data_IF_605975108545
#
_entry.id   IF_605975108545
#
_cell.length_a   1.000
_cell.length_b   1.000
_cell.length_c   1.000
_cell.angle_alpha   90.00
_cell.angle_beta   90.00
_cell.angle_gamma   90.00
#
_symmetry.space_group_name_H-M   'P 1'
#
loop_
_entity.id
_entity.type
_entity.pdbx_description
1 polymer ?
#
# COMPACT_ATOMS: atom_id res chain seq x y z
N UNK A 1 -46.07 -21.72 1.40
CA UNK A 1 -45.76 -19.95 2.02
C UNK A 1 -45.20 -20.25 3.29
N UNK A 2 -43.95 -20.04 2.77
CA UNK A 2 -43.09 -18.89 3.98
C UNK A 2 -41.84 -18.65 3.00
N UNK A 3 -41.90 -17.34 3.01
CA UNK A 3 -40.35 -16.46 2.39
C UNK A 3 -39.50 -16.62 3.86
N UNK A 4 -38.25 -17.04 3.66
CA UNK A 4 -37.59 -16.76 4.03
C UNK A 4 -36.13 -16.16 3.27
N UNK A 5 -35.88 -14.67 3.66
CA UNK A 5 -34.90 -13.66 2.98
C UNK A 5 -33.70 -13.92 3.94
N UNK A 6 -32.67 -14.29 2.54
CA UNK A 6 -31.49 -14.63 2.81
C UNK A 6 -31.01 -13.25 2.79
N UNK A 7 -30.65 -12.28 4.30
CA UNK A 7 -30.03 -11.10 3.56
C UNK A 7 -28.76 -11.26 4.22
N UNK A 8 -27.43 -11.22 3.23
CA UNK A 8 -26.22 -10.75 3.02
C UNK A 8 -25.62 -10.33 4.26
N UNK A 9 -25.28 -10.90 5.01
CA UNK A 9 -24.28 -10.16 6.56
C UNK A 9 -22.94 -10.18 6.82
N UNK A 10 -21.79 -10.60 5.70
CA UNK A 10 -20.37 -11.02 5.91
C UNK A 10 -20.16 -10.14 5.27
N UNK A 11 -20.42 -9.05 4.30
CA UNK A 11 -19.21 -7.63 3.95
C UNK A 11 -19.28 -6.93 4.88
N UNK A 12 -20.35 -6.69 6.06
CA UNK A 12 -20.66 -5.00 7.07
C UNK A 12 -19.84 -5.38 8.10
N UNK A 13 -19.74 -6.35 8.60
CA UNK A 13 -19.07 -6.75 10.11
C UNK A 13 -17.72 -6.28 10.06
N UNK A 14 -16.78 -6.28 9.14
CA UNK A 14 -15.50 -5.40 8.56
C UNK A 14 -15.26 -3.68 9.28
N UNK A 15 -16.55 -3.46 9.06
CA UNK A 15 -16.69 -1.59 9.51
C UNK A 15 -17.15 -1.25 10.59
N UNK A 16 -17.65 -1.88 11.41
CA UNK A 16 -17.93 -1.56 12.39
C UNK A 16 -17.62 -2.53 14.19
N UNK A 17 -16.24 -2.98 14.51
CA UNK A 17 -15.47 -2.77 15.43
C UNK A 17 -14.40 -1.79 15.65
N UNK A 18 -15.33 -0.84 16.35
CA UNK A 18 -14.80 0.03 16.67
C UNK A 18 -13.93 0.08 17.63
N UNK A 19 -12.80 0.55 18.04
CA UNK A 19 -11.67 0.92 18.68
C UNK A 19 -12.79 0.78 20.45
N UNK A 20 -12.47 -0.05 20.93
CA UNK A 20 -12.38 -0.42 22.56
C UNK A 20 -11.42 -0.43 22.81
N UNK A 21 -10.06 -0.27 22.59
CA UNK A 21 -9.11 0.16 23.38
C UNK A 21 -8.17 1.48 23.51
N UNK A 22 -8.92 2.84 22.65
CA UNK A 22 -8.48 4.03 22.45
C UNK A 22 -9.89 4.96 22.66
N UNK A 23 -10.17 4.35 24.03
CA UNK A 23 -11.10 5.71 24.95
C UNK A 23 -9.74 6.30 25.75
N UNK A 24 -10.07 7.48 24.94
CA UNK A 24 -9.23 9.02 25.87
C UNK A 24 -8.39 8.79 26.86
N UNK A 25 -7.39 7.97 26.91
CA UNK A 25 -6.70 7.76 27.58
C UNK A 25 -5.61 9.12 28.32
N UNK A 26 -5.38 9.96 29.29
CA UNK A 26 -4.67 10.92 29.78
C UNK A 26 -3.48 10.28 29.21
N UNK A 27 -2.81 11.64 28.69
CA UNK A 27 -1.24 11.23 28.13
C UNK A 27 -0.56 11.34 29.83
N UNK A 28 0.66 10.84 29.72
CA UNK A 28 1.58 10.55 30.47
C UNK A 28 2.15 12.08 30.78
N UNK A 29 2.03 12.49 32.17
CA UNK A 29 2.88 14.16 32.05
C UNK A 29 4.25 14.12 32.19
N UNK A 30 5.18 14.73 32.13
CA UNK A 30 6.46 15.08 31.81
C UNK A 30 7.16 15.30 33.55
N UNK A 31 8.34 15.17 33.59
CA UNK A 31 8.48 14.90 34.91
C UNK A 31 8.36 14.18 36.00
N UNK A 32 6.85 13.80 36.27
CA UNK A 32 6.62 12.52 36.97
C UNK A 32 6.87 11.41 36.54
N UNK A 33 7.27 10.46 38.11
CA UNK A 33 7.87 9.01 37.47
C UNK A 33 6.44 8.26 36.78
N UNK A 34 7.35 7.50 36.11
CA UNK A 34 6.28 6.61 35.10
C UNK A 34 5.51 5.49 35.60
N UNK A 35 6.60 5.07 37.27
CA UNK A 35 6.00 3.91 37.55
C UNK A 35 4.83 4.33 38.44
N UNK A 36 4.98 5.42 39.03
CA UNK A 36 3.50 6.30 39.61
C UNK A 36 2.39 6.19 39.37
N UNK A 37 3.25 6.93 38.01
CA UNK A 37 1.96 7.04 36.91
C UNK A 37 1.09 5.76 36.28
N UNK A 38 1.72 4.99 36.05
CA UNK A 38 1.20 3.72 36.11
C UNK A 38 0.03 3.00 36.67
N UNK A 39 0.70 2.94 38.35
CA UNK A 39 -0.18 2.86 39.46
C UNK A 39 -0.91 3.32 39.44
N UNK A 40 -0.99 4.76 39.69
CA UNK A 40 -2.12 5.75 39.59
C UNK A 40 -3.31 4.75 38.63
N UNK A 41 -2.80 5.07 37.55
CA UNK A 41 -3.54 4.26 36.01
C UNK A 41 -4.20 2.88 36.74
N UNK A 42 -3.47 2.03 37.03
CA UNK A 42 -3.78 0.54 37.04
C UNK A 42 -3.97 0.41 38.27
N UNK A 43 -4.02 0.36 39.35
CA UNK A 43 -3.92 0.03 40.59
C UNK A 43 -5.13 -0.48 41.09
N UNK A 44 -6.21 -0.36 40.46
CA UNK A 44 -7.65 -0.85 40.83
C UNK A 44 -7.81 -1.47 39.40
N UNK A 45 -6.92 -2.38 38.84
CA UNK A 45 -7.49 -3.27 37.57
C UNK A 45 -7.41 -4.35 37.69
N UNK A 46 -8.24 -5.40 37.79
CA UNK A 46 -7.98 -6.74 38.08
C UNK A 46 -7.72 -7.48 36.98
N UNK A 47 -6.66 -7.04 35.66
CA UNK A 47 -6.65 -7.51 34.61
C UNK A 47 -5.49 -8.41 34.77
N UNK A 48 -5.03 -9.58 34.42
CA UNK A 48 -3.57 -10.20 34.46
C UNK A 48 -2.60 -9.29 33.87
N UNK A 49 -3.14 -8.62 32.54
CA UNK A 49 -2.17 -7.86 32.48
C UNK A 49 -1.50 -6.65 32.74
N UNK A 50 -2.09 -6.09 33.63
CA UNK A 50 -2.20 -4.62 34.25
C UNK A 50 -1.45 -5.39 35.28
N UNK A 51 -1.21 -6.32 35.97
CA UNK A 51 -0.44 -6.60 36.97
C UNK A 51 0.65 -7.02 37.09
N UNK A 52 1.07 -7.60 35.58
CA UNK A 52 2.54 -8.08 35.31
C UNK A 52 3.14 -6.52 34.79
N UNK A 53 2.77 -5.93 33.86
CA UNK A 53 2.84 -4.31 33.63
C UNK A 53 3.24 -3.57 34.88
N UNK A 54 2.31 -3.23 36.23
CA UNK A 54 2.60 -2.37 37.13
C UNK A 54 4.16 -3.22 37.61
N UNK A 55 3.93 -4.73 38.43
CA UNK A 55 5.07 -6.15 38.24
C UNK A 55 6.34 -5.57 37.79
N UNK A 56 6.78 -5.02 36.48
CA UNK A 56 7.33 -5.04 35.50
C UNK A 56 8.05 -3.40 36.06
N UNK A 57 7.28 -2.37 36.29
CA UNK A 57 7.51 -0.99 36.35
C UNK A 57 7.87 -0.46 37.71
N UNK A 58 7.46 -1.57 38.43
CA UNK A 58 7.95 -1.34 40.04
C UNK A 58 9.30 -1.98 40.00
N UNK A 59 9.73 -3.10 39.65
CA UNK A 59 10.77 -3.77 39.30
C UNK A 59 12.33 -2.90 38.71
N UNK A 60 11.72 -2.16 37.78
CA UNK A 60 12.02 -1.44 37.10
C UNK A 60 12.67 -0.05 37.75
N UNK A 61 11.74 0.43 38.80
CA UNK A 61 11.91 1.65 39.61
C UNK A 61 12.78 1.42 40.53
N UNK A 62 12.77 0.08 41.01
CA UNK A 62 13.42 -0.92 42.24
C UNK A 62 14.80 -0.93 41.79
N UNK A 63 15.61 -1.52 40.85
CA UNK A 63 16.67 -1.70 39.87
C UNK A 63 17.51 0.08 40.21
N UNK A 64 16.41 0.50 39.40
CA UNK A 64 17.26 2.14 39.34
C UNK A 64 17.56 2.96 40.78
N UNK A 65 16.70 2.47 41.43
CA UNK A 65 17.02 3.22 43.03
C UNK A 65 18.04 2.14 43.68
N UNK A 66 18.38 1.10 43.32
CA UNK A 66 19.52 0.62 43.45
C UNK A 66 21.00 0.78 43.44
N UNK A 67 20.75 0.86 42.23
CA UNK A 67 21.85 1.39 41.43
C UNK A 67 22.01 3.33 41.80
N UNK A 68 21.24 3.75 42.45
CA UNK A 68 20.97 5.21 42.49
C UNK A 68 21.02 5.94 41.40
N UNK A 69 20.39 5.32 40.31
CA UNK A 69 20.14 6.13 38.73
C UNK A 69 18.40 7.16 39.04
N UNK A 70 18.97 7.75 38.27
CA UNK A 70 17.73 9.22 37.87
C UNK A 70 16.33 8.25 37.53
N UNK A 71 15.37 8.47 37.89
CA UNK A 71 14.12 8.05 37.63
C UNK A 71 13.38 8.56 36.13
N UNK A 72 14.33 8.46 35.48
CA UNK A 72 13.61 9.09 34.08
C UNK A 72 13.27 8.31 33.24
N UNK A 73 12.97 8.51 31.88
CA UNK A 73 12.32 7.86 30.81
C UNK A 73 13.18 6.95 30.39
N UNK A 74 14.83 7.82 29.74
CA UNK A 74 15.88 7.07 29.20
C UNK A 74 16.54 5.69 30.38
N UNK A 75 16.15 6.24 31.70
CA UNK A 75 16.72 5.41 32.46
C UNK A 75 16.36 4.25 32.27
N UNK A 76 14.75 4.26 32.76
CA UNK A 76 14.00 3.18 32.71
C UNK A 76 13.80 2.16 31.13
N UNK A 77 14.39 2.80 30.25
CA UNK A 77 14.46 2.38 29.18
C UNK A 77 15.68 1.23 29.03
N UNK A 78 16.78 1.49 29.44
CA UNK A 78 18.20 1.33 29.64
C UNK A 78 17.59 -0.17 30.92
N UNK A 79 17.52 0.06 31.91
CA UNK A 79 16.60 -1.02 32.83
C UNK A 79 16.45 -1.88 31.91
N UNK A 80 15.03 -1.57 31.34
CA UNK A 80 14.28 -2.60 30.52
C UNK A 80 14.53 -3.46 29.73
N UNK A 81 15.70 -2.69 28.80
CA UNK A 81 16.56 -3.38 27.43
C UNK A 81 17.69 -4.44 27.99
N UNK A 82 17.81 -3.90 29.19
CA UNK A 82 19.19 -4.63 29.76
C UNK A 82 18.41 -5.89 30.41
N UNK A 83 17.65 -5.68 30.86
CA UNK A 83 16.47 -6.72 32.16
C UNK A 83 15.84 -7.89 30.06
N UNK A 84 15.83 -7.37 29.63
CA UNK A 84 15.49 -8.21 28.24
C UNK A 84 16.67 -8.86 27.57
N UNK A 85 17.53 -8.48 27.36
CA UNK A 85 19.02 -8.71 26.86
C UNK A 85 19.34 -10.31 27.76
N UNK A 86 19.27 -9.90 28.74
CA UNK A 86 19.31 -10.83 30.40
C UNK A 86 17.99 -12.26 30.52
N UNK A 87 17.01 -12.28 29.08
CA UNK A 87 16.07 -13.09 29.07
C UNK A 87 16.17 -14.50 29.19
N UNK A 88 16.97 -15.01 29.16
CA UNK A 88 17.25 -16.46 29.13
C UNK A 88 16.43 -17.52 30.44
N UNK A 89 16.10 -16.09 31.57
CA UNK A 89 15.07 -16.58 32.71
C UNK A 89 13.89 -16.05 32.68
N UNK A 90 13.70 -15.67 31.37
CA UNK A 90 12.51 -14.77 31.21
C UNK A 90 11.17 -15.51 31.03
N UNK A 91 10.06 -16.08 31.55
CA UNK A 91 8.72 -16.63 30.71
C UNK A 91 8.39 -15.19 29.86
N UNK A 92 7.43 -15.92 28.53
CA UNK A 92 6.73 -14.91 27.80
C UNK A 92 5.66 -13.76 28.16
N UNK A 93 5.39 -14.14 29.49
CA UNK A 93 4.61 -13.32 29.85
C UNK A 93 5.43 -11.89 30.71
N UNK A 94 6.33 -12.18 31.36
CA UNK A 94 7.65 -11.41 31.71
C UNK A 94 8.29 -10.70 30.67
N UNK A 95 8.56 -11.50 29.57
CA UNK A 95 8.31 -10.56 27.98
C UNK A 95 7.90 -9.66 28.02
N UNK A 96 6.81 -10.20 27.48
CA UNK A 96 5.63 -9.71 27.24
C UNK A 96 5.25 -8.10 27.87
N UNK A 97 5.07 -8.04 29.23
CA UNK A 97 5.04 -7.18 29.58
C UNK A 97 5.94 -6.08 29.81
N UNK A 98 7.31 -6.99 29.77
CA UNK A 98 8.95 -5.71 29.42
C UNK A 98 8.69 -4.89 28.17
N UNK A 99 8.10 -5.56 27.49
CA UNK A 99 7.90 -4.82 25.57
C UNK A 99 6.59 -4.29 25.72
N UNK A 100 5.63 -3.89 26.65
CA UNK A 100 4.61 -3.78 26.70
C UNK A 100 5.23 -2.28 27.63
N UNK A 101 5.70 -2.37 28.38
CA UNK A 101 6.28 -1.21 29.39
C UNK A 101 7.38 -0.06 28.65
N UNK A 102 8.06 -0.88 27.76
CA UNK A 102 8.90 -0.10 26.76
C UNK A 102 8.15 0.98 25.66
N UNK A 103 6.78 0.34 25.36
CA UNK A 103 5.74 1.06 24.56
C UNK A 103 5.20 2.56 25.28
N UNK A 104 5.52 1.92 26.48
CA UNK A 104 5.27 3.60 27.22
C UNK A 104 5.63 3.97 27.50
N UNK A 105 7.60 4.03 27.95
CA UNK A 105 8.43 4.19 27.86
C UNK A 105 8.80 5.52 26.94
N UNK A 106 9.42 4.75 25.80
CA UNK A 106 9.79 5.39 24.43
C UNK A 106 9.41 6.46 24.29
N UNK A 107 8.22 6.58 23.87
CA UNK A 107 6.96 7.91 23.37
C UNK A 107 8.05 9.16 24.33
N UNK A 108 7.93 8.83 25.57
CA UNK A 108 8.45 9.68 26.74
C UNK A 108 9.86 10.58 27.09
N UNK A 109 10.58 9.17 26.40
CA UNK A 109 12.49 9.57 25.49
C UNK A 109 12.19 11.38 25.31
N UNK A 110 13.00 12.03 25.83
CA UNK A 110 13.07 13.23 24.93
C UNK A 110 14.29 13.27 23.41
N UNK A 111 14.00 14.06 22.43
CA UNK A 111 14.94 13.74 21.77
C UNK A 111 16.22 13.44 21.80
N UNK A 112 16.95 12.84 21.57
CA UNK A 112 18.50 12.65 22.26
C UNK A 112 18.74 12.23 22.98
N UNK A 113 17.65 11.66 24.23
CA UNK A 113 17.94 11.02 24.72
C UNK A 113 18.17 9.58 25.40
N UNK A 114 18.39 8.95 23.83
CA UNK A 114 19.50 8.26 23.57
C UNK A 114 20.59 8.16 22.71
N UNK A 115 21.42 8.01 22.76
CA UNK A 115 22.40 7.92 22.01
C UNK A 115 22.42 6.53 20.80
N UNK A 116 22.75 6.56 19.48
CA UNK A 116 22.82 6.26 18.35
C UNK A 116 23.32 4.74 18.71
N UNK A 117 24.20 4.69 18.76
CA UNK A 117 24.88 3.34 19.34
C UNK A 117 24.07 2.39 19.94
N UNK A 118 23.13 2.93 21.43
CA UNK A 118 22.64 2.45 22.28
C UNK A 118 21.10 2.21 22.03
N UNK A 119 20.57 3.01 20.79
CA UNK A 119 19.40 2.73 20.06
C UNK A 119 19.40 1.27 19.28
N UNK A 120 20.77 1.40 18.56
CA UNK A 120 21.41 0.31 17.63
C UNK A 120 21.15 -1.31 18.62
N UNK A 121 22.20 -1.35 19.54
CA UNK A 121 22.06 -2.44 20.46
C UNK A 121 20.52 -2.47 21.15
N UNK A 122 19.84 -1.43 21.60
CA UNK A 122 18.17 -2.19 21.83
C UNK A 122 17.33 -2.50 20.86
N UNK A 123 17.29 -2.05 19.45
CA UNK A 123 17.03 -2.70 18.46
C UNK A 123 17.37 -3.81 18.42
N UNK A 124 18.61 -4.86 18.58
CA UNK A 124 19.07 -5.66 17.88
C UNK A 124 18.25 -6.45 19.19
N UNK A 125 18.02 -6.31 20.62
CA UNK A 125 17.57 -6.97 21.84
C UNK A 125 16.05 -7.24 21.49
N UNK A 126 15.53 -5.92 20.93
CA UNK A 126 14.14 -6.38 20.54
C UNK A 126 13.85 -6.94 19.10
N UNK A 127 14.70 -7.04 18.36
CA UNK A 127 14.34 -8.03 17.28
C UNK A 127 14.22 -9.19 17.44
N UNK A 128 15.33 -9.44 18.82
CA UNK A 128 16.16 -11.09 18.70
C UNK A 128 14.87 -11.65 19.78
N UNK A 129 13.62 -10.74 20.48
CA UNK A 129 12.72 -11.30 21.44
C UNK A 129 11.37 -11.10 20.84
N UNK A 130 10.99 -9.77 19.88
CA UNK A 130 9.52 -10.08 19.55
C UNK A 130 9.62 -10.90 18.45
N UNK A 131 10.18 -11.94 17.93
CA UNK A 131 9.69 -12.95 17.31
C UNK A 131 9.80 -14.54 18.00
N UNK A 132 9.55 -14.13 19.21
CA UNK A 132 9.61 -15.60 20.47
C UNK A 132 8.46 -16.07 20.44
N UNK A 133 8.10 -17.38 20.16
CA UNK A 133 6.40 -18.01 20.26
C UNK A 133 5.82 -17.57 21.90
N UNK A 134 4.33 -17.35 21.95
CA UNK A 134 3.66 -17.59 22.64
C UNK A 134 3.73 -16.09 23.36
N UNK A 135 4.32 -14.89 22.57
CA UNK A 135 4.09 -13.34 22.99
C UNK A 135 2.23 -13.22 21.97
N UNK A 136 1.73 -12.50 22.96
CA UNK A 136 0.56 -11.91 22.87
C UNK A 136 0.65 -10.96 21.93
N UNK A 137 -0.54 -10.94 21.23
CA UNK A 137 -0.91 -9.76 20.16
C UNK A 137 -0.19 -8.18 20.79
N UNK A 138 -0.82 -8.24 21.93
CA UNK A 138 -0.99 -6.59 22.37
C UNK A 138 0.91 -6.24 22.62
N UNK A 139 1.40 -7.13 23.14
CA UNK A 139 3.10 -7.19 23.31
C UNK A 139 3.65 -6.94 22.27
N UNK A 140 3.72 -8.02 21.20
CA UNK A 140 4.21 -7.97 19.89
C UNK A 140 3.70 -6.20 19.00
N UNK A 141 2.48 -6.18 19.05
CA UNK A 141 2.57 -4.70 18.60
C UNK A 141 3.24 -3.54 19.21
N UNK A 142 3.23 -3.90 20.65
CA UNK A 142 3.91 -2.93 21.41
C UNK A 142 5.24 -2.64 21.25
N UNK A 143 6.08 -3.88 20.60
CA UNK A 143 7.56 -4.16 20.47
C UNK A 143 7.92 -3.41 18.96
N UNK A 144 6.83 -3.64 18.19
CA UNK A 144 6.49 -3.63 16.42
C UNK A 144 6.66 -2.00 16.53
N UNK A 145 5.91 -1.28 17.70
CA UNK A 145 5.58 0.33 17.99
C UNK A 145 6.87 0.79 18.30
N UNK A 146 7.42 0.04 19.04
CA UNK A 146 9.18 0.92 19.49
C UNK A 146 9.82 0.37 19.06
N UNK A 147 9.99 -0.39 18.11
CA UNK A 147 11.39 -0.67 16.67
C UNK A 147 11.19 0.51 15.86
N UNK A 148 10.00 0.35 15.72
CA UNK A 148 9.33 2.18 14.65
C UNK A 148 10.13 3.11 15.24
N UNK A 149 9.59 3.43 16.60
CA UNK A 149 10.08 4.83 16.89
C UNK A 149 11.93 5.00 17.43
N UNK A 150 12.24 3.60 17.69
CA UNK A 150 14.06 3.59 17.98
C UNK A 150 14.42 3.71 16.35
N UNK A 151 14.00 3.06 15.22
CA UNK A 151 14.49 3.66 14.27
C UNK A 151 14.02 5.20 13.96
N UNK A 152 12.99 5.86 14.18
CA UNK A 152 12.70 6.90 13.73
C UNK A 152 13.62 8.30 14.21
N UNK A 153 13.74 7.79 15.82
CA UNK A 153 14.04 9.08 16.53
C UNK A 153 15.86 9.04 17.39
N UNK A 154 16.15 8.11 17.11
CA UNK A 154 17.16 7.40 17.97
C UNK A 154 18.20 6.98 17.25
N UNK A 155 18.05 5.96 16.12
CA UNK A 155 18.54 5.24 15.32
C UNK A 155 19.73 6.48 14.35
N UNK A 156 20.80 6.35 13.65
CA UNK A 156 21.29 6.91 12.93
C UNK A 156 20.85 6.67 11.34
N UNK A 157 20.36 7.59 11.13
CA UNK A 157 18.91 7.36 9.51
C UNK A 157 20.49 7.52 8.48
N UNK A 158 21.90 7.86 8.54
CA UNK A 158 22.74 8.03 7.68
C UNK A 158 23.53 6.57 7.37
N UNK A 159 23.52 5.61 8.85
CA UNK A 159 24.00 4.35 8.38
C UNK A 159 23.11 3.30 8.38
N UNK A 160 23.27 2.73 7.14
CA UNK A 160 22.62 1.65 6.97
C UNK A 160 22.73 0.16 7.74
N UNK A 161 24.32 0.45 8.83
CA UNK A 161 24.39 -1.13 9.57
C UNK A 161 23.34 -0.57 11.08
N UNK A 162 23.00 0.91 10.93
CA UNK A 162 22.23 1.08 12.59
C UNK A 162 21.00 0.90 11.92
N UNK A 163 20.17 0.95 11.06
CA UNK A 163 18.77 0.75 10.42
C UNK A 163 18.28 -0.77 9.98
N UNK A 164 19.63 -1.36 9.25
CA UNK A 164 19.14 -3.12 8.77
C UNK A 164 18.60 -3.48 9.10
N UNK A 165 18.66 -4.29 10.71
CA UNK A 165 17.92 -4.89 11.39
C UNK A 165 17.09 -4.50 11.90
N UNK A 166 16.47 -3.83 12.10
CA UNK A 166 15.25 -3.00 12.71
C UNK A 166 14.61 -2.93 11.05
N UNK A 167 14.54 -2.41 10.31
CA UNK A 167 14.22 -2.29 9.01
C UNK A 167 13.69 -3.49 8.44
N UNK A 168 14.36 -4.64 8.69
CA UNK A 168 14.10 -6.11 8.12
C UNK A 168 13.14 -6.86 9.24
N UNK A 169 13.34 -6.35 10.06
CA UNK A 169 12.48 -6.98 11.35
C UNK A 169 11.21 -6.51 11.36
N UNK A 170 10.89 -5.08 10.96
CA UNK A 170 9.74 -4.36 10.67
C UNK A 170 9.02 -4.99 9.24
N UNK A 171 9.73 -5.14 8.53
CA UNK A 171 9.06 -6.24 6.88
C UNK A 171 8.86 -7.50 7.21
N UNK A 172 9.39 -7.99 8.30
CA UNK A 172 8.65 -9.56 8.53
C UNK A 172 7.96 -9.22 9.72
N UNK A 173 7.04 -8.60 10.49
CA UNK A 173 5.95 -8.15 11.09
C UNK A 173 4.96 -7.41 10.24
N UNK A 174 5.38 -6.62 8.98
CA UNK A 174 4.42 -6.56 7.99
C UNK A 174 3.70 -7.28 7.33
N UNK A 175 3.86 -8.82 7.42
CA UNK A 175 3.11 -9.66 7.11
C UNK A 175 2.80 -10.49 8.16
N UNK A 176 2.71 -10.59 9.36
CA UNK A 176 2.58 -11.16 10.50
C UNK A 176 1.21 -11.81 10.10
N UNK A 177 0.93 -12.91 10.73
CA UNK A 177 -1.00 -13.16 10.67
C UNK A 177 -1.88 -12.69 11.33
N UNK A 178 -1.64 -11.71 12.69
CA UNK A 178 -2.21 -10.68 13.24
C UNK A 178 -2.28 -9.92 12.45
N UNK A 179 -3.40 -9.35 12.51
CA UNK A 179 -4.09 -7.90 11.58
C UNK A 179 -3.44 -6.74 12.64
N UNK A 180 -3.49 -6.54 13.54
CA UNK A 180 -3.31 -5.45 14.86
C UNK A 180 -1.86 -5.29 14.54
N UNK A 181 -0.53 -6.36 14.76
CA UNK A 181 1.02 -6.43 14.32
C UNK A 181 0.92 -5.98 12.94
N UNK A 182 0.57 -6.51 11.63
CA UNK A 182 0.61 -5.82 10.57
C UNK A 182 0.38 -4.52 10.64
N UNK A 183 -0.54 -3.89 11.02
CA UNK A 183 -0.92 -2.15 10.71
C UNK A 183 -0.11 -1.82 11.14
N UNK A 184 0.24 -2.16 12.41
CA UNK A 184 1.08 -1.02 13.49
C UNK A 184 2.87 -1.37 12.35
N UNK A 185 3.27 -2.45 12.07
CA UNK A 185 4.76 -3.01 10.78
C UNK A 185 4.55 -1.63 9.75
N UNK A 186 2.85 -2.04 9.28
CA UNK A 186 3.27 -1.34 7.94
C UNK A 186 3.21 0.36 8.07
N UNK A 187 3.18 1.24 9.26
CA UNK A 187 2.75 2.39 9.88
C UNK A 187 4.36 2.81 10.39
N UNK A 188 4.70 1.57 10.89
CA UNK A 188 5.63 1.98 11.42
C UNK A 188 6.69 2.15 9.86
N UNK A 189 6.98 1.10 9.21
CA UNK A 189 7.57 1.57 7.69
C UNK A 189 7.39 2.73 6.91
N UNK A 190 6.16 2.84 6.98
CA UNK A 190 5.82 4.74 6.39
C UNK A 190 6.74 5.37 7.17
N UNK A 191 6.67 5.70 8.39
CA UNK A 191 7.41 6.72 9.23
C UNK A 191 8.77 6.48 8.83
N UNK A 192 9.35 5.72 8.99
CA UNK A 192 10.93 4.92 8.70
C UNK A 192 11.28 5.60 7.42
N UNK A 193 10.31 4.72 6.03
CA UNK A 193 10.64 5.67 5.16
C UNK A 193 10.55 7.38 4.77
N UNK A 194 9.90 7.81 5.47
CA UNK A 194 9.54 9.61 5.19
C UNK A 194 10.64 9.70 5.90
N UNK A 195 11.39 9.36 7.02
CA UNK A 195 12.57 9.79 7.75
C UNK A 195 14.12 9.99 7.17
N UNK A 196 13.72 8.84 6.19
CA UNK A 196 14.88 8.58 5.53
C UNK A 196 15.47 10.07 4.04
N UNK A 197 16.61 10.73 4.86
CA UNK A 197 17.12 11.75 3.57
C UNK A 197 18.27 11.24 2.81
N UNK A 198 18.97 10.71 3.15
CA UNK A 198 20.13 10.34 2.69
C UNK A 198 19.87 9.14 1.53
N UNK A 199 20.37 8.94 0.17
CA UNK A 199 20.53 8.50 -1.07
C UNK A 199 20.82 6.89 -0.87
N UNK A 200 21.53 6.50 0.28
CA UNK A 200 22.32 5.46 0.02
C UNK A 200 21.52 4.84 1.37
N UNK A 201 21.51 5.11 2.20
CA UNK A 201 20.41 4.42 2.94
C UNK A 201 18.76 3.76 2.42
N UNK A 202 18.52 4.78 1.55
CA UNK A 202 16.87 5.03 1.09
C UNK A 202 17.14 3.97 0.02
N UNK A 203 17.88 3.56 -0.40
CA UNK A 203 18.54 2.76 -2.07
C UNK A 203 18.61 1.41 -1.31
N UNK A 204 19.60 1.15 -0.39
CA UNK A 204 19.69 -0.20 0.16
C UNK A 204 18.48 -0.53 1.00
N UNK A 205 17.48 -0.19 1.94
CA UNK A 205 16.25 -0.32 2.20
C UNK A 205 14.95 -0.57 1.13
N UNK A 206 15.11 0.32 0.10
CA UNK A 206 14.60 0.02 -1.29
C UNK A 206 14.65 -1.49 -1.72
N UNK A 207 15.88 -1.82 -1.72
CA UNK A 207 16.56 -3.27 -1.85
C UNK A 207 15.94 -4.46 -1.38
N UNK A 208 15.56 -3.74 0.13
CA UNK A 208 15.23 -4.98 1.01
C UNK A 208 13.46 -5.27 0.55
N UNK A 209 12.81 -4.23 0.27
CA UNK A 209 11.49 -4.08 0.04
C UNK A 209 11.39 -5.35 -1.54
N UNK A 210 12.51 -4.93 -2.20
CA UNK A 210 12.44 -5.91 -3.54
C UNK A 210 12.50 -7.33 -3.09
N UNK A 211 13.78 -7.28 -2.49
CA UNK A 211 13.92 -8.78 -2.01
C UNK A 211 12.68 -9.43 -1.61
N UNK A 212 12.10 -8.91 -0.35
CA UNK A 212 11.04 -9.16 0.14
C UNK A 212 9.59 -9.52 -0.87
N UNK A 213 9.62 -8.91 -2.04
CA UNK A 213 8.45 -9.21 -2.54
C UNK A 213 8.85 -10.15 -4.01
N UNK A 214 10.34 -10.12 -3.91
CA UNK A 214 10.66 -10.94 -5.10
C UNK A 214 11.22 -12.35 -4.35
N UNK A 215 11.08 -12.72 -2.86
CA UNK A 215 10.79 -14.57 -2.01
C UNK A 215 9.14 -14.71 -2.63
N UNK A 216 8.13 -13.81 -2.15
CA UNK A 216 6.87 -14.48 -2.68
C UNK A 216 6.60 -14.35 -3.70
N UNK A 217 7.42 -13.79 -4.85
CA UNK A 217 6.92 -14.05 -6.09
C UNK A 217 6.44 -15.45 -7.07
N UNK A 218 7.01 -16.47 -6.46
CA UNK A 218 6.49 -17.79 -6.74
C UNK A 218 5.27 -17.73 -6.70
N UNK A 219 5.19 -17.45 -5.47
CA UNK A 219 3.29 -17.84 -4.86
C UNK A 219 2.51 -17.28 -5.21
N UNK A 220 2.98 -15.90 -5.78
CA UNK A 220 1.86 -14.65 -6.41
C UNK A 220 1.65 -14.93 -7.59
N UNK A 221 2.46 -15.57 -8.55
CA UNK A 221 2.74 -16.28 -10.08
C UNK A 221 1.67 -17.17 -10.14
N UNK A 222 1.92 -18.59 -9.24
CA UNK A 222 0.76 -19.26 -8.88
C UNK A 222 -0.59 -18.84 -8.82
N UNK A 223 -1.01 -18.23 -7.48
CA UNK A 223 -1.75 -17.45 -7.29
C UNK A 223 -2.78 -16.49 -8.62
N UNK A 224 -2.23 -16.23 -9.34
CA UNK A 224 -2.47 -15.45 -10.25
C UNK A 224 -2.79 -16.26 -11.29
N UNK A 225 -2.72 -17.31 -11.60
CA UNK A 225 -2.81 -18.48 -12.71
C UNK A 225 -3.62 -19.12 -12.11
N UNK A 226 -4.30 -19.13 -10.55
CA UNK A 226 -4.91 -20.17 -10.26
C UNK A 226 -6.73 -19.89 -10.70
N UNK A 227 -7.20 -20.78 -11.77
CA UNK A 227 -8.45 -20.48 -12.10
C UNK A 227 -9.47 -20.58 -10.88
N UNK A 228 -9.98 -19.50 -10.95
CA UNK A 228 -11.62 -19.10 -10.64
C UNK A 228 -12.55 -19.79 -10.77
N UNK A 229 -11.82 -21.50 -11.22
CA UNK A 229 -13.21 -22.09 -11.75
C UNK A 229 -15.17 -22.05 -10.89
N UNK A 230 -15.59 -21.59 -12.11
CA UNK A 230 -17.10 -21.30 -11.94
C UNK A 230 -17.96 -22.41 -11.16
N UNK A 231 -17.58 -23.60 -10.77
CA UNK A 231 -18.47 -25.15 -10.39
C UNK A 231 -18.18 -25.49 -9.26
N UNK A 232 -16.71 -24.88 -8.11
CA UNK A 232 -17.31 -25.65 -6.97
C UNK A 232 -17.42 -24.69 -6.15
N UNK A 233 -18.47 -24.73 -5.58
CA UNK A 233 -18.54 -24.05 -3.84
C UNK A 233 -18.09 -23.98 -2.92
N UNK A 234 -16.67 -24.33 -3.02
CA UNK A 234 -15.83 -24.72 -2.14
C UNK A 234 -15.36 -23.03 -2.06
N UNK A 235 -15.43 -22.29 -1.77
CA UNK A 235 -14.73 -20.73 -1.45
C UNK A 235 -13.42 -21.04 -1.13
N UNK A 236 -12.57 -20.65 -1.79
CA UNK A 236 -11.48 -20.47 -2.51
C UNK A 236 -10.66 -20.38 -0.78
N UNK A 237 -10.15 -21.26 0.37
CA UNK A 237 -9.69 -20.84 1.18
C UNK A 237 -8.27 -20.74 0.90
N UNK A 238 -8.08 -19.49 1.10
CA UNK A 238 -6.52 -19.16 0.67
C UNK A 238 -5.67 -19.40 2.17
N UNK A 239 -4.53 -20.41 1.38
CA UNK A 239 -3.62 -20.88 2.47
C UNK A 239 -2.98 -19.75 3.17
N UNK A 240 -2.17 -19.77 4.30
CA UNK A 240 -1.37 -18.68 5.08
C UNK A 240 -0.39 -17.98 4.20
N UNK A 241 0.67 -19.08 3.05
CA UNK A 241 1.55 -18.37 2.21
C UNK A 241 0.75 -17.66 1.22
N UNK A 242 -0.93 -17.86 0.59
CA UNK A 242 -1.37 -16.93 -0.24
C UNK A 242 -1.76 -15.60 0.42
N UNK A 243 -2.16 -15.31 1.73
CA UNK A 243 -2.45 -14.26 2.44
C UNK A 243 -1.06 -13.39 2.62
N UNK A 244 0.00 -14.04 2.65
CA UNK A 244 0.97 -13.30 2.67
C UNK A 244 1.42 -12.14 1.20
N UNK A 245 1.07 -13.36 0.51
CA UNK A 245 1.31 -12.73 -0.96
C UNK A 245 0.06 -11.33 -1.31
N UNK A 246 -1.09 -11.00 -0.34
CA UNK A 246 -1.41 -10.02 -0.46
C UNK A 246 -1.35 -8.87 0.90
N UNK A 247 -0.65 -9.21 1.85
CA UNK A 247 -0.07 -8.24 2.93
C UNK A 247 1.42 -7.82 2.11
N UNK A 248 1.58 -8.62 1.04
CA UNK A 248 2.88 -8.08 0.39
C UNK A 248 2.51 -6.69 -0.42
N UNK A 249 2.05 -7.00 -1.14
CA UNK A 249 1.16 -5.94 -1.94
C UNK A 249 0.82 -4.58 -1.21
N UNK A 250 0.32 -4.72 0.10
CA UNK A 250 0.13 -3.90 0.89
C UNK A 250 0.88 -3.50 1.15
N UNK A 251 2.14 -3.65 1.57
CA UNK A 251 3.39 -3.75 1.88
C UNK A 251 4.40 -2.36 1.23
N UNK A 252 3.89 -3.06 -0.18
CA UNK A 252 4.00 -2.14 -1.36
C UNK A 252 3.51 -0.68 -1.32
N UNK A 253 2.26 -0.56 -1.10
CA UNK A 253 1.82 0.67 -0.80
C UNK A 253 2.04 1.66 -0.08
N UNK A 254 2.66 1.41 1.00
CA UNK A 254 3.17 1.93 1.85
C UNK A 254 4.69 2.64 1.71
N UNK A 255 5.30 1.44 0.83
CA UNK A 255 6.96 1.92 0.72
C UNK A 255 7.17 2.38 -0.98
N UNK A 256 5.94 2.41 -1.52
CA UNK A 256 6.63 2.73 -3.22
C UNK A 256 6.43 4.10 -3.19
N UNK A 257 5.96 4.83 -2.24
CA UNK A 257 5.97 6.42 -2.27
C UNK A 257 7.51 6.59 -2.62
N UNK A 258 8.36 5.89 -1.74
CA UNK A 258 9.97 6.47 -1.12
C UNK A 258 10.78 5.43 -1.86
N UNK A 259 10.69 4.45 -2.92
CA UNK A 259 11.70 3.94 -3.55
C UNK A 259 12.63 4.38 -4.46
N UNK A 260 13.53 4.05 -4.33
CA UNK A 260 14.65 4.84 -5.38
C UNK A 260 13.82 3.97 -6.54
N UNK A 261 14.02 5.43 -7.43
CA UNK A 261 13.39 4.42 -9.45
C UNK A 261 13.96 3.52 -9.62
N UNK A 262 15.04 2.92 -9.80
CA UNK A 262 15.23 1.64 -10.47
C UNK A 262 14.64 0.60 -9.62
N UNK A 263 14.80 0.37 -7.97
CA UNK A 263 13.87 -0.38 -7.50
C UNK A 263 12.31 -0.41 -7.71
N UNK A 264 11.57 0.90 -8.09
CA UNK A 264 10.35 1.34 -8.54
C UNK A 264 9.84 0.51 -9.78
N UNK A 265 10.85 0.46 -10.73
CA UNK A 265 10.58 -0.09 -11.95
C UNK A 265 11.11 -1.57 -11.67
N UNK A 266 11.53 -2.43 -11.15
CA UNK A 266 11.65 -3.12 -11.35
C UNK A 266 10.65 -4.23 -10.75
N UNK A 267 9.75 -3.61 -9.22
CA UNK A 267 8.61 -3.88 -8.63
C UNK A 267 7.71 -3.58 -9.62
N UNK A 268 7.29 -2.47 -10.37
CA UNK A 268 6.38 -2.58 -11.77
C UNK A 268 6.62 -4.17 -12.89
N UNK A 269 7.47 -3.74 -13.04
CA UNK A 269 7.77 -4.99 -14.33
C UNK A 269 7.27 -5.94 -13.55
N UNK A 270 7.83 -6.71 -12.33
CA UNK A 270 7.16 -8.11 -11.67
C UNK A 270 5.88 -8.09 -10.86
N UNK A 271 4.99 -6.89 -11.04
CA UNK A 271 3.60 -6.98 -11.19
C UNK A 271 2.65 -7.03 -12.41
N UNK A 272 3.23 -6.41 -13.38
CA UNK A 272 3.40 -6.46 -14.35
C UNK A 272 3.19 -8.32 -14.81
N UNK A 273 3.47 -8.93 -14.28
CA UNK A 273 3.89 -10.30 -14.40
C UNK A 273 2.14 -10.97 -13.32
N UNK A 274 2.08 -10.45 -12.64
CA UNK A 274 0.62 -10.50 -12.12
C UNK A 274 -0.66 -9.91 -13.22
N UNK A 275 -0.91 -9.03 -13.41
CA UNK A 275 -1.65 -8.90 -14.42
C UNK A 275 -1.96 -10.02 -15.63
N UNK A 276 -2.86 -11.10 -15.37
CA UNK A 276 -3.58 -11.90 -16.27
C UNK A 276 -5.08 -11.53 -16.94
N UNK A 277 -5.36 -11.70 -18.04
CA UNK A 277 -5.99 -11.12 -18.81
C UNK A 277 -7.41 -11.63 -17.65
N UNK A 278 -7.92 -12.72 -17.04
CA UNK A 278 -8.65 -13.05 -16.42
C UNK A 278 -8.43 -12.61 -15.08
N UNK A 279 -9.71 -12.55 -14.18
CA UNK A 279 -9.92 -12.29 -13.00
C UNK A 279 -8.93 -13.05 -12.12
N UNK A 280 -8.33 -13.03 -10.92
CA UNK A 280 -7.56 -13.25 -9.77
C UNK A 280 -8.12 -12.82 -8.56
N UNK A 281 -7.30 -13.71 -7.77
CA UNK A 281 -7.69 -13.48 -6.05
C UNK A 281 -6.75 -11.81 -5.85
N UNK A 282 -5.98 -11.82 -6.97
CA UNK A 282 -4.53 -10.49 -6.95
C UNK A 282 -5.31 -9.47 -7.49
N UNK A 283 -5.84 -9.61 -7.85
CA UNK A 283 -6.20 -8.52 -9.54
C UNK A 283 -6.48 -7.02 -8.91
N UNK A 284 -7.26 -7.33 -8.19
CA UNK A 284 -7.53 -5.96 -7.16
C UNK A 284 -5.89 -5.33 -6.38
N UNK A 285 -5.39 -6.08 -5.88
CA UNK A 285 -4.55 -5.76 -4.58
C UNK A 285 -3.46 -5.24 -6.08
N UNK A 286 -3.10 -6.10 -6.89
CA UNK A 286 -2.15 -5.58 -8.00
C UNK A 286 -2.84 -4.50 -8.68
N UNK A 287 -3.96 -4.09 -9.19
CA UNK A 287 -4.47 -2.95 -10.00
C UNK A 287 -4.43 -1.92 -8.84
N UNK A 288 -4.51 -1.48 -7.24
CA UNK A 288 -4.46 -0.97 -6.55
C UNK A 288 -3.04 -0.32 -5.95
N UNK A 289 -2.05 -1.74 -5.95
CA UNK A 289 -0.83 -1.23 -5.95
C UNK A 289 0.07 -0.82 -7.20
N UNK A 290 0.07 -0.55 -8.24
CA UNK A 290 0.12 0.14 -9.57
C UNK A 290 -0.84 1.64 -9.54
N UNK A 291 -1.96 1.50 -9.18
CA UNK A 291 -2.56 3.39 -8.78
C UNK A 291 -1.73 4.21 -8.08
N UNK A 292 -0.67 3.52 -6.84
CA UNK A 292 -0.10 3.93 -6.04
C UNK A 292 1.40 4.72 -6.74
N UNK A 293 1.73 3.45 -7.89
CA UNK A 293 2.81 4.41 -8.88
C UNK A 293 2.27 5.39 -9.56
N UNK A 294 1.23 4.88 -9.61
CA UNK A 294 1.09 6.26 -10.75
C UNK A 294 0.75 7.49 -9.91
N UNK A 295 0.02 7.47 -8.86
CA UNK A 295 0.14 8.77 -7.91
C UNK A 295 1.62 9.50 -7.56
N UNK A 296 3.03 8.77 -7.74
CA UNK A 296 4.27 9.27 -7.36
C UNK A 296 4.67 10.32 -8.03
N UNK A 297 5.23 11.32 -7.76
CA UNK A 297 5.77 12.19 -8.67
C UNK A 297 7.35 11.94 -9.17
N UNK A 298 7.96 11.35 -9.07
CA UNK A 298 8.88 11.00 -10.30
C UNK A 298 8.87 9.65 -10.79
N UNK A 299 7.26 9.69 -11.38
CA UNK A 299 6.63 8.62 -12.60
C UNK A 299 7.43 8.62 -13.43
N UNK A 300 7.81 9.59 -14.24
CA UNK A 300 8.72 10.26 -15.53
C UNK A 300 9.81 8.79 -15.97
N UNK A 301 10.50 8.85 -14.50
CA UNK A 301 11.55 7.28 -14.88
C UNK A 301 11.01 5.56 -15.07
N UNK A 302 9.43 5.97 -14.48
CA UNK A 302 8.52 4.63 -15.12
C UNK A 302 8.26 3.98 -16.23
N UNK A 303 8.26 5.12 -16.40
CA UNK A 303 7.49 5.54 -18.03
C UNK A 303 8.26 4.15 -18.99
N UNK A 304 9.09 3.59 -18.65
CA UNK A 304 10.10 2.14 -19.38
C UNK A 304 8.77 1.09 -19.31
N UNK A 305 8.20 0.89 -17.88
CA UNK A 305 7.40 -0.23 -18.12
C UNK A 305 5.66 0.14 -18.61
N UNK A 306 5.68 1.57 -19.29
CA UNK A 306 4.17 1.68 -19.90
C UNK A 306 3.62 1.21 -20.55
N UNK A 307 4.25 0.68 -22.06
CA UNK A 307 4.07 0.09 -22.98
C UNK A 307 3.39 -1.65 -22.33
N UNK A 308 4.00 -2.36 -21.38
CA UNK A 308 3.65 -3.21 -20.91
C UNK A 308 2.49 -3.35 -20.10
N UNK A 309 2.29 -2.45 -19.07
CA UNK A 309 1.25 -2.45 -18.21
C UNK A 309 0.10 -1.76 -19.59
N UNK A 310 0.14 -1.26 -20.10
CA UNK A 310 -0.67 -0.58 -21.18
C UNK A 310 -1.23 -2.15 -21.87
N UNK A 311 -0.42 -2.82 -22.54
CA UNK A 311 -0.98 -3.72 -22.85
C UNK A 311 -1.46 -4.96 -21.63
N UNK A 312 -1.05 -5.28 -21.16
CA UNK A 312 -1.34 -6.50 -19.73
C UNK A 312 -2.84 -5.75 -19.38
N UNK A 313 -2.95 -4.23 -19.36
CA UNK A 313 -4.49 -4.03 -18.97
C UNK A 313 -5.59 -4.02 -19.38
N UNK A 314 -4.92 -3.58 -21.28
CA UNK A 314 -5.62 -3.89 -22.21
C UNK A 314 -6.41 -5.01 -22.34
N UNK A 315 -5.93 -6.03 -22.51
CA UNK A 315 -5.79 -7.45 -22.63
C UNK A 315 -7.16 -7.69 -21.40
N UNK A 316 -6.79 -7.55 -20.26
CA UNK A 316 -7.44 -7.95 -19.02
C UNK A 316 -9.10 -7.02 -19.14
N UNK A 317 -8.91 -5.59 -19.70
CA UNK A 317 -10.36 -4.92 -19.99
C UNK A 317 -11.00 -5.55 -21.73
N UNK A 318 -10.32 -6.08 -22.41
CA UNK A 318 -10.73 -6.82 -23.42
C UNK A 318 -11.31 -8.41 -23.44
N UNK A 319 -11.46 -8.93 -22.21
CA UNK A 319 -11.65 -10.04 -21.91
C UNK A 319 -13.60 -9.62 -21.47
N UNK A 320 -13.94 -8.17 -21.26
CA UNK A 320 -15.36 -7.98 -20.67
C UNK A 320 -16.02 -8.39 -19.99
N UNK A 321 -17.27 -9.24 -19.98
CA UNK A 321 -17.74 -9.77 -19.33
C UNK A 321 -17.68 -11.23 -18.44
N UNK A 322 -16.63 -11.46 -18.89
CA UNK A 322 -15.59 -12.69 -18.06
C UNK A 322 -14.81 -12.27 -16.95
N UNK A 323 -14.73 -10.94 -16.56
CA UNK A 323 -14.28 -10.29 -15.75
C UNK A 323 -14.99 -9.56 -14.97
N UNK A 324 -15.17 -9.24 -13.40
CA UNK A 324 -16.05 -8.34 -12.26
C UNK A 324 -16.04 -7.20 -13.10
N UNK A 325 -16.97 -6.61 -13.44
CA UNK A 325 -17.24 -5.19 -14.12
C UNK A 325 -16.60 -3.84 -13.34
N UNK A 326 -16.10 -4.04 -12.09
CA UNK A 326 -15.60 -2.88 -11.45
C UNK A 326 -14.15 -3.31 -11.41
N UNK A 327 -13.45 -4.33 -11.58
CA UNK A 327 -12.36 -4.97 -12.03
C UNK A 327 -12.25 -4.03 -13.32
N UNK A 328 -13.10 -3.98 -14.08
CA UNK A 328 -12.47 -3.71 -15.45
C UNK A 328 -12.43 -2.34 -15.16
N UNK A 329 -13.44 -1.71 -14.52
CA UNK A 329 -13.34 -0.08 -14.27
C UNK A 329 -12.29 0.69 -13.82
N UNK A 330 -11.36 -0.15 -13.06
CA UNK A 330 -10.41 -0.24 -12.59
C UNK A 330 -9.58 0.24 -13.30
N UNK A 331 -9.04 -1.16 -13.95
CA UNK A 331 -8.29 -1.29 -15.15
C UNK A 331 -8.70 -0.34 -16.34
N UNK A 332 -9.71 0.03 -16.70
CA UNK A 332 -9.76 1.49 -17.68
C UNK A 332 -9.48 2.58 -17.20
N UNK A 333 -9.49 2.76 -16.28
CA UNK A 333 -9.04 4.22 -15.03
C UNK A 333 -7.80 4.16 -15.10
N UNK A 334 -7.07 3.06 -14.81
CA UNK A 334 -5.51 2.70 -14.52
C UNK A 334 -4.95 3.14 -16.12
N UNK A 335 -6.04 2.22 -17.40
CA UNK A 335 -5.38 2.98 -18.45
C UNK A 335 -5.35 4.23 -19.10
N UNK A 336 -6.30 4.84 -18.41
CA UNK A 336 -6.65 6.25 -18.65
C UNK A 336 -5.63 7.04 -18.16
N UNK A 337 -5.24 6.45 -16.80
CA UNK A 337 -4.13 7.81 -15.97
C UNK A 337 -2.98 7.47 -16.16
N UNK A 338 -2.50 6.06 -16.89
CA UNK A 338 -1.00 5.64 -17.76
C UNK A 338 -1.11 6.64 -18.83
N UNK A 339 -1.67 6.51 -19.71
CA UNK A 339 -2.29 7.38 -20.59
C UNK A 339 -2.00 9.13 -20.79
N UNK A 340 -2.82 9.58 -19.75
CA UNK A 340 -2.52 10.85 -18.97
C UNK A 340 -1.10 11.47 -19.23
N UNK A 341 -0.54 10.36 -18.14
CA UNK A 341 1.47 10.78 -17.74
C UNK A 341 2.06 10.62 -18.58
N UNK A 342 1.83 9.40 -19.63
CA UNK A 342 2.75 8.96 -20.99
C UNK A 342 2.64 9.92 -21.79
N UNK A 343 1.48 11.00 -22.21
CA UNK A 343 1.38 12.57 -23.03
C UNK A 343 2.05 13.43 -22.81
N UNK A 344 1.92 13.32 -20.89
CA UNK A 344 2.66 14.83 -20.59
C UNK A 344 4.57 14.36 -20.32
N UNK A 345 4.82 13.45 -20.68
CA UNK A 345 6.57 13.23 -20.68
C UNK A 345 7.24 12.52 -21.87
N UNK A 346 6.01 11.72 -22.98
CA UNK A 346 6.73 11.22 -24.36
C UNK A 346 5.48 11.76 -25.73
N UNK A 347 5.61 12.59 -26.36
CA UNK A 347 4.61 13.01 -27.05
C UNK A 347 4.13 12.03 -28.39
N UNK A 348 5.16 11.12 -28.52
CA UNK A 348 4.97 10.08 -29.91
C UNK A 348 4.92 8.76 -29.50
N UNK A 349 4.97 8.26 -28.37
CA UNK A 349 4.80 6.93 -27.94
C UNK A 349 3.36 6.95 -27.39
N UNK A 350 2.68 8.13 -26.88
CA UNK A 350 1.22 8.37 -26.43
C UNK A 350 -0.04 7.42 -27.64
N UNK A 351 0.25 8.26 -28.95
CA UNK A 351 -0.83 8.23 -30.20
C UNK A 351 -0.92 6.59 -30.36
N UNK A 352 -0.19 5.94 -30.55
CA UNK A 352 0.27 4.06 -30.33
C UNK A 352 -0.87 4.04 -29.07
N UNK A 353 -0.68 4.17 -28.19
CA UNK A 353 -0.95 3.39 -26.67
C UNK A 353 -2.52 4.11 -26.42
N UNK A 354 -2.87 5.52 -27.26
CA UNK A 354 -4.67 5.75 -27.20
C UNK A 354 -4.95 4.91 -28.14
N UNK A 355 -4.65 4.45 -29.22
CA UNK A 355 -5.62 3.56 -30.44
C UNK A 355 -5.76 2.10 -29.19
N UNK A 356 -4.87 1.34 -28.99
CA UNK A 356 -5.05 0.31 -28.02
C UNK A 356 -5.62 0.90 -26.82
N UNK A 357 -5.51 2.05 -26.04
CA UNK A 357 -6.50 2.20 -24.94
C UNK A 357 -7.74 2.51 -25.30
N UNK A 358 -8.26 3.05 -26.13
CA UNK A 358 -9.73 3.56 -26.28
C UNK A 358 -9.98 2.74 -27.24
N UNK A 359 -9.81 1.85 -27.99
CA UNK A 359 -10.01 0.40 -28.46
C UNK A 359 -10.59 -0.57 -27.40
N UNK A 360 -10.21 -1.05 -25.96
CA UNK A 360 -10.35 -1.12 -25.15
C UNK A 360 -11.08 -1.40 -24.26
N UNK A 361 -11.47 0.71 -24.12
CA UNK A 361 -12.59 0.85 -23.29
C UNK A 361 -13.82 0.95 -23.89
N UNK A 362 -13.67 1.64 -25.25
CA UNK A 362 -14.59 1.07 -26.09
C UNK A 362 -15.94 -0.28 -26.08
N UNK A 363 -14.97 -0.98 -26.16
CA UNK A 363 -15.57 -2.94 -25.98
C UNK A 363 -16.50 -2.71 -24.41
N UNK A 364 -16.10 -1.63 -23.66
CA UNK A 364 -17.07 -1.72 -22.45
C UNK A 364 -18.20 -0.95 -22.38
N UNK A 365 -18.24 -0.44 -23.43
CA UNK A 365 -19.86 0.65 -23.87
C UNK A 365 -20.47 -0.27 -24.09
N UNK A 366 -20.38 -1.32 -24.66
CA UNK A 366 -21.93 -2.49 -25.57
C UNK A 366 -22.05 -3.50 -24.11
N UNK A 367 -21.26 -3.45 -22.81
CA UNK A 367 -21.05 -4.31 -21.51
C UNK A 367 -22.76 -4.08 -21.00
N UNK A 368 -22.70 -4.59 -19.93
CA UNK A 368 -24.34 -4.57 -19.25
C UNK A 368 -24.11 -2.89 -18.78
N UNK A 369 -25.11 -2.34 -18.63
CA UNK A 369 -25.54 -0.93 -17.99
C UNK A 369 -24.80 -0.29 -17.36
N UNK A 370 -24.47 -0.84 -15.82
CA UNK A 370 -23.12 -0.25 -14.93
C UNK A 370 -22.07 -0.09 -15.32
N UNK A 371 -21.56 -1.08 -16.15
CA UNK A 371 -20.16 -1.42 -16.66
C UNK A 371 -19.99 -0.36 -17.70
N UNK A 372 -20.82 -0.16 -18.46
CA UNK A 372 -21.31 0.64 -19.98
C UNK A 372 -21.13 2.20 -19.27
N UNK A 373 -21.92 2.43 -18.78
CA UNK A 373 -22.43 3.69 -17.49
C UNK A 373 -20.87 3.94 -17.30
N UNK A 374 -20.26 3.46 -16.25
CA UNK A 374 -18.79 3.99 -15.67
C UNK A 374 -17.73 4.19 -16.64
N UNK A 375 -17.79 3.14 -18.19
CA UNK A 375 -16.76 3.34 -19.25
C UNK A 375 -17.03 4.42 -19.78
N UNK A 376 -18.44 4.78 -20.18
CA UNK A 376 -18.60 5.87 -20.62
C UNK A 376 -17.81 7.39 -19.78
N UNK A 377 -18.08 7.38 -18.43
CA UNK A 377 -17.26 8.36 -18.16
C UNK A 377 -15.68 8.67 -18.23
N UNK A 378 -14.65 7.49 -18.04
CA UNK A 378 -13.71 7.03 -18.33
C UNK A 378 -13.23 7.65 -19.86
N UNK A 379 -14.36 6.81 -20.77
CA UNK A 379 -13.62 7.36 -22.11
C UNK A 379 -14.21 8.90 -21.92
N UNK A 380 -15.11 9.54 -21.76
CA UNK A 380 -15.59 10.97 -22.20
C UNK A 380 -13.92 11.71 -21.48
N UNK A 381 -13.38 11.44 -20.34
CA UNK A 381 -12.61 11.92 -19.77
C UNK A 381 -11.14 11.87 -20.80
N UNK A 382 -10.81 10.44 -20.94
CA UNK A 382 -10.19 10.25 -22.42
C UNK A 382 -9.93 10.96 -22.95
N UNK A 383 -11.40 11.36 -23.61
CA UNK A 383 -11.57 12.38 -25.19
C UNK A 383 -11.13 13.60 -24.88
N UNK A 384 -11.97 13.90 -23.15
CA UNK A 384 -11.09 15.52 -23.49
C UNK A 384 -10.64 16.05 -22.74
N UNK A 385 -9.07 14.94 -22.28
CA UNK A 385 -7.63 15.38 -21.58
C UNK A 385 -6.76 14.88 -22.75
N UNK A 386 -7.21 14.41 -24.71
CA UNK A 386 -6.19 14.02 -25.21
C UNK A 386 -6.94 15.00 -26.85
N UNK A 387 -8.26 15.70 -27.22
CA UNK A 387 -8.75 15.89 -28.03
C UNK A 387 -8.92 17.45 -27.79
N UNK A 388 -7.74 18.43 -28.27
CA UNK A 388 -8.08 19.85 -27.96
C UNK A 388 -7.96 20.42 -28.90
N UNK A 389 -8.85 20.39 -30.06
CA UNK A 389 -9.06 21.15 -31.27
C UNK A 389 -8.23 22.62 -31.13
N UNK A 390 -7.47 23.42 -31.21
CA UNK A 390 -7.00 25.04 -31.27
C UNK A 390 -8.45 25.56 -32.03
N UNK A 391 -8.71 26.80 -31.06
CA UNK A 391 -9.33 27.31 -32.00
C UNK A 391 -9.10 27.97 -33.35
N UNK A 392 -7.95 27.78 -33.72
CA UNK A 392 -6.92 28.31 -34.81
C UNK A 392 -7.19 27.46 -35.87
N UNK A 393 -7.81 26.39 -36.10
CA UNK A 393 -8.46 25.87 -37.27
C UNK A 393 -9.34 26.92 -38.48
N UNK A 394 -9.59 28.39 -37.43
CA UNK A 394 -10.64 28.85 -38.67
C UNK A 394 -9.05 30.20 -38.60
N UNK A 395 -8.48 30.25 -38.47
CA UNK A 395 -7.61 31.23 -38.55
C UNK A 395 -6.55 30.70 -39.25
N UNK A 396 -5.75 30.62 -40.89
CA UNK A 396 -4.46 30.50 -41.54
C UNK A 396 -3.70 30.99 -40.84
N UNK A 397 -2.86 30.75 -39.70
CA UNK A 397 -0.89 32.03 -39.83
C UNK A 397 -0.89 31.21 -39.13
N UNK A 398 0.20 30.26 -39.28
CA UNK A 398 2.10 30.27 -38.78
C UNK A 398 2.67 29.78 -37.38
N UNK A 399 2.74 28.50 -37.06
CA UNK A 399 4.37 28.13 -36.72
C UNK A 399 4.71 26.89 -37.50
N UNK A 400 6.16 26.77 -37.11
CA UNK A 400 6.77 25.53 -37.72
C UNK A 400 6.52 24.27 -36.40
N UNK A 401 6.45 24.37 -35.19
CA UNK A 401 6.11 23.53 -34.10
C UNK A 401 5.09 23.41 -33.97
N UNK A 402 4.20 23.86 -34.26
CA UNK A 402 2.42 24.18 -34.48
C UNK A 402 2.61 22.50 -35.22
N UNK A 403 2.88 22.69 -36.58
CA UNK A 403 2.44 21.61 -37.65
C UNK A 403 3.14 20.23 -37.21
N UNK A 404 3.84 19.78 -36.20
CA UNK A 404 3.88 18.76 -35.53
C UNK A 404 2.82 18.32 -34.47
N UNK A 405 2.92 18.89 -33.66
CA UNK A 405 1.57 19.09 -32.85
C UNK A 405 0.42 18.32 -33.83
N UNK A 406 0.00 19.59 -34.44
CA UNK A 406 -1.30 19.57 -35.63
C UNK A 406 -1.17 18.35 -35.89
N UNK A 407 -0.52 17.92 -36.86
CA UNK A 407 -0.50 16.05 -37.02
C UNK A 407 -0.65 15.33 -35.89
N UNK A 408 0.10 15.30 -34.80
CA UNK A 408 0.01 14.52 -33.58
C UNK A 408 -1.95 14.15 -33.66
N UNK A 409 -2.06 15.33 -33.34
CA UNK A 409 -3.28 15.73 -32.90
C UNK A 409 -4.71 15.02 -34.06
N UNK A 410 -4.02 15.54 -35.46
CA UNK A 410 -5.17 14.94 -35.90
C UNK A 410 -5.24 13.42 -36.52
N UNK A 411 -3.97 12.66 -36.70
CA UNK A 411 -3.77 11.51 -35.99
C UNK A 411 -3.81 10.62 -35.22
N UNK A 412 -4.15 11.31 -33.51
CA UNK A 412 -5.04 10.86 -32.29
C UNK A 412 -6.49 10.77 -32.94
N UNK A 413 -7.14 11.72 -32.92
CA UNK A 413 -8.45 11.88 -33.90
C UNK A 413 -8.88 11.02 -34.60
N UNK A 414 -8.12 10.90 -36.05
CA UNK A 414 -8.47 9.38 -36.94
C UNK A 414 -8.35 8.09 -36.16
N UNK A 415 -7.62 7.64 -35.24
CA UNK A 415 -7.19 6.57 -34.63
C UNK A 415 -8.66 6.38 -33.75
N UNK A 416 -8.92 7.49 -33.00
CA UNK A 416 -10.34 7.71 -31.83
C UNK A 416 -11.39 7.08 -33.24
N UNK A 417 -11.96 7.68 -34.37
CA UNK A 417 -12.79 7.37 -35.02
C UNK A 417 -12.87 6.33 -35.36
N UNK A 418 -11.26 5.83 -35.65
CA UNK A 418 -11.77 4.40 -36.62
C UNK A 418 -12.26 3.21 -35.69
N UNK A 419 -11.43 3.54 -33.93
CA UNK A 419 -12.32 2.67 -32.66
C UNK A 419 -13.82 2.76 -32.53
N UNK A 420 -14.55 3.84 -32.68
CA UNK A 420 -15.87 4.14 -32.88
C UNK A 420 -16.81 3.43 -33.87
N UNK A 421 -16.10 3.64 -35.26
CA UNK A 421 -16.54 3.19 -36.42
C UNK A 421 -16.19 1.94 -36.29
N UNK A 422 -15.14 0.83 -35.77
CA UNK A 422 -15.41 -0.53 -35.42
C UNK A 422 -15.76 -1.12 -34.30
N UNK A 423 -16.37 -0.44 -33.32
CA UNK A 423 -17.24 -0.48 -32.22
C UNK A 423 -18.65 -0.78 -32.80
N UNK A 424 -18.88 0.40 -33.58
CA UNK A 424 -20.27 0.74 -34.46
C UNK A 424 -20.75 -0.83 -35.12
N UNK A 425 -19.68 -0.98 -35.78
CA UNK A 425 -19.98 -2.12 -37.08
C UNK A 425 -19.49 -3.64 -36.38
N UNK A 426 -18.69 -3.14 -35.15
CA UNK A 426 -18.93 -5.10 -34.36
C UNK A 426 -20.52 -5.42 -33.59
N UNK A 427 -20.83 -3.54 -33.46
CA UNK A 427 -22.21 -4.06 -32.59
C UNK A 427 -23.67 -4.41 -33.21
N UNK A 428 -24.58 -5.85 -33.00
CA UNK A 428 -25.06 -6.22 -33.81
C UNK A 428 -26.28 -5.16 -33.35
N UNK A 429 -26.25 -5.08 -32.51
CA UNK A 429 -27.29 -4.35 -31.44
C UNK A 429 -27.18 -2.86 -31.30
N UNK A 430 -28.43 -1.88 -31.25
CA UNK A 430 -28.24 -0.97 -31.33
C UNK A 430 -27.76 0.05 -30.23
N UNK A 431 -27.10 0.99 -30.92
CA UNK A 431 -25.93 1.98 -29.63
C UNK A 431 -26.91 2.34 -28.51
N UNK A 432 -26.37 2.15 -27.45
CA UNK A 432 -27.21 2.52 -26.18
C UNK A 432 -26.80 3.69 -25.59
N UNK A 433 -27.70 4.52 -25.15
CA UNK A 433 -27.78 5.82 -24.11
C UNK A 433 -25.97 6.00 -23.90
N UNK A 434 -25.32 5.40 -23.90
CA UNK A 434 -23.87 5.58 -23.28
C UNK A 434 -22.80 5.81 -24.04
N UNK A 435 -22.67 4.64 -24.73
CA UNK A 435 -21.96 4.86 -26.80
C UNK A 435 -22.23 6.01 -27.26
N UNK A 436 -23.53 6.75 -27.10
CA UNK A 436 -24.61 8.07 -27.96
C UNK A 436 -23.61 9.35 -27.31
N UNK A 437 -23.73 8.98 -26.00
CA UNK A 437 -23.50 10.36 -25.28
C UNK A 437 -21.83 10.25 -25.33
N UNK A 438 -20.81 9.59 -25.42
CA UNK A 438 -19.56 9.43 -26.07
C UNK A 438 -19.50 9.73 -26.92
N UNK A 439 -19.74 9.56 -28.20
CA UNK A 439 -20.30 9.76 -29.54
C UNK A 439 -20.30 11.35 -29.47
N UNK A 440 -21.27 11.79 -28.86
CA UNK A 440 -21.44 13.52 -28.56
C UNK A 440 -20.02 14.05 -27.91
N UNK A 441 -19.50 13.66 -27.11
CA UNK A 441 -18.50 13.98 -26.34
C UNK A 441 -17.58 14.66 -27.98
N UNK A 442 -17.00 13.28 -28.55
CA UNK A 442 -16.00 13.26 -29.44
C UNK A 442 -16.72 14.35 -30.79
N UNK A 443 -18.02 14.69 -31.22
CA UNK A 443 -18.32 15.39 -32.36
C UNK A 443 -18.25 16.87 -31.61
N UNK A 444 -19.05 17.39 -30.37
CA UNK A 444 -18.72 18.26 -29.97
C UNK A 444 -17.13 18.84 -29.83
N UNK A 445 -16.14 17.78 -29.27
CA UNK A 445 -14.50 18.26 -29.59
C UNK A 445 -14.55 18.51 -31.08
N UNK A 446 -14.34 18.05 -31.97
CA UNK A 446 -14.62 18.14 -33.66
C UNK A 446 -15.30 19.18 -33.69
N UNK A 447 -15.97 19.92 -33.09
CA UNK A 447 -16.88 21.17 -33.55
C UNK A 447 -18.01 20.75 -34.56
N UNK A 448 -18.63 19.54 -34.77
CA UNK A 448 -20.13 19.02 -35.06
C UNK A 448 -20.82 19.38 -34.67
#
# INVERSE_FOLDING_TARGET
MKKKSTQNHDETDARNEIDHENEKETPFKEGVDICQQLMDRYSKSSAPQHRHLLATAVAMRSILSSESLPLSPSAYFAAAISALDDSQSLDATAIGALLTFLSIVVPMIPPQGIASGKAKEAVEVMARLVGKEGLGVASVRGAVKCLGMLLVRFCDLEDWNSVHLGLETLLSFSVDKRPKVRRCAQECLEKVFKSFSHSNVLKEASKLVLSLFKKHMPVAVTLSTAQTGHDSKDEISLRPEDLEVLHILNVLKVTVPFLSVKVSSKILSNLCKLIRSEFSPLTRHVFKTIEVFFGISQFDAVIMEAENIVVCLASYVSQGEKNPGDTLISAATLLKSLLDKVHTVESSSWIRNLSLVSCSIAGLLTSEVNTASQASVVMKDLINHHIDLPASLIDENHSSDDDFHEIEEADAIKSLCSVFENTLCSSNQIPDEHLLAVLSVLFQKLGM
#
